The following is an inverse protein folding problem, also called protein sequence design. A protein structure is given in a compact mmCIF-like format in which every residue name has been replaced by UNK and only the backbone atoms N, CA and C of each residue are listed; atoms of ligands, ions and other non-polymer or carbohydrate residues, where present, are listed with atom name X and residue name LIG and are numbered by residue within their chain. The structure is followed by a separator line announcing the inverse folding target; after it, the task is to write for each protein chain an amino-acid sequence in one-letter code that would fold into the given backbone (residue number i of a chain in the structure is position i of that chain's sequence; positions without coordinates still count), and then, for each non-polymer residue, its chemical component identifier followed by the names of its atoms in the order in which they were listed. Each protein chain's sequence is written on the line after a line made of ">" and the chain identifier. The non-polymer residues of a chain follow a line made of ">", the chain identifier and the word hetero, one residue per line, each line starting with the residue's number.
data_IF_347553466943
#
_entry.id   IF_347553466943
#
_cell.length_a   1.000
_cell.length_b   1.000
_cell.length_c   1.000
_cell.angle_alpha   90.00
_cell.angle_beta   90.00
_cell.angle_gamma   90.00
#
_symmetry.space_group_name_H-M   'P 1'
#
loop_
_entity.id
_entity.type
_entity.pdbx_description
1 polymer ?
#
# COMPACT_ATOMS: atom_id res chain seq x y z
N UNK A 1 -8.92 -36.67 25.73
CA UNK A 1 -9.73 -37.82 26.07
C UNK A 1 -9.59 -38.19 27.62
N UNK A 2 -10.61 -38.10 28.60
CA UNK A 2 -10.10 -38.05 29.82
C UNK A 2 -10.88 -39.67 30.64
N UNK A 3 -10.45 -40.08 31.60
CA UNK A 3 -10.01 -41.09 31.88
C UNK A 3 -11.50 -41.35 33.05
N UNK A 4 -12.44 -41.98 32.82
CA UNK A 4 -13.73 -41.58 33.87
C UNK A 4 -13.57 -43.27 34.37
N UNK A 5 -12.88 -44.51 34.33
CA UNK A 5 -12.47 -45.25 35.28
C UNK A 5 -11.85 -46.11 34.55
N UNK A 6 -11.47 -47.12 35.30
CA UNK A 6 -9.66 -48.18 34.84
C UNK A 6 -10.18 -48.61 33.45
N UNK A 7 -11.83 -48.86 32.83
CA UNK A 7 -12.34 -49.32 31.33
C UNK A 7 -12.32 -48.49 30.48
N UNK A 8 -13.06 -47.22 30.74
CA UNK A 8 -13.70 -46.47 30.58
C UNK A 8 -13.17 -45.14 29.73
N UNK A 9 -13.02 -44.65 29.18
CA UNK A 9 -12.06 -42.93 28.89
C UNK A 9 -13.68 -42.44 28.02
N UNK A 10 -13.13 -41.48 27.98
CA UNK A 10 -13.99 -40.00 27.38
C UNK A 10 -13.77 -39.65 26.87
N UNK A 11 -13.87 -39.44 25.23
CA UNK A 11 -13.00 -38.67 24.18
C UNK A 11 -13.87 -37.69 23.63
N UNK A 12 -13.74 -36.19 24.15
CA UNK A 12 -14.44 -35.23 23.52
C UNK A 12 -13.62 -35.34 21.91
N UNK A 13 -14.42 -35.43 20.74
CA UNK A 13 -13.71 -34.97 19.37
C UNK A 13 -14.18 -33.28 19.60
N UNK A 14 -12.88 -32.61 19.09
CA UNK A 14 -12.40 -30.70 19.32
C UNK A 14 -12.50 -30.83 17.48
N UNK A 15 -13.78 -30.01 16.92
CA UNK A 15 -13.35 -30.17 15.76
C UNK A 15 -12.50 -28.49 15.54
N UNK A 16 -11.58 -28.83 15.39
CA UNK A 16 -10.32 -27.34 14.51
C UNK A 16 -11.40 -26.62 13.56
N UNK A 17 -11.82 -25.61 14.10
CA UNK A 17 -12.13 -24.18 12.75
C UNK A 17 -11.32 -23.64 12.27
N UNK A 18 -10.96 -24.00 11.23
CA UNK A 18 -9.54 -23.59 10.48
C UNK A 18 -10.51 -21.91 9.16
N UNK A 19 -10.13 -21.06 9.37
CA UNK A 19 -10.32 -19.98 8.78
C UNK A 19 -8.87 -20.22 7.23
N UNK A 20 -9.18 -20.50 6.55
CA UNK A 20 -7.86 -20.41 5.13
C UNK A 20 -8.35 -18.76 4.71
N UNK A 21 -7.50 -18.08 4.59
CA UNK A 21 -6.67 -16.43 4.19
C UNK A 21 -5.96 -17.05 2.85
N UNK A 22 -7.50 -16.81 1.75
CA UNK A 22 -7.30 -16.44 0.42
C UNK A 22 -6.07 -15.42 0.26
N UNK A 23 -4.63 -15.21 0.11
CA UNK A 23 -3.88 -14.55 0.05
C UNK A 23 -4.38 -13.88 -1.43
N UNK A 24 -4.75 -12.76 -1.28
CA UNK A 24 -4.93 -11.38 -2.34
C UNK A 24 -4.11 -11.20 -2.78
N UNK A 25 -3.77 -10.67 -3.90
CA UNK A 25 -3.19 -9.41 -4.68
C UNK A 25 -3.09 -8.37 -5.37
N UNK A 26 -2.52 -7.09 -5.02
CA UNK A 26 -2.96 -6.68 -6.51
C UNK A 26 -1.39 -6.41 -7.12
N UNK A 27 -2.09 -6.24 -8.48
CA UNK A 27 -0.74 -6.18 -9.78
C UNK A 27 -1.28 -5.25 -9.93
N UNK A 28 -0.36 -4.06 -10.35
CA UNK A 28 -0.29 -2.88 -11.40
C UNK A 28 0.16 -3.44 -12.90
N UNK A 29 -0.84 -3.64 -13.50
CA UNK A 29 -0.68 -3.95 -15.21
C UNK A 29 0.09 -2.83 -15.75
N UNK A 30 1.12 -2.90 -16.40
CA UNK A 30 1.87 -2.08 -17.36
C UNK A 30 1.78 -2.17 -18.98
N UNK A 31 1.81 -1.05 -19.64
CA UNK A 31 1.91 -1.47 -21.46
C UNK A 31 2.94 -2.10 -21.10
N UNK A 32 3.98 -2.35 -20.61
CA UNK A 32 5.37 -3.08 -20.73
C UNK A 32 5.17 -4.90 -21.26
N UNK A 33 3.60 -5.65 -20.61
CA UNK A 33 3.02 -6.63 -21.12
C UNK A 33 2.93 -7.33 -21.95
N UNK A 34 2.25 -6.49 -22.98
CA UNK A 34 2.15 -6.38 -24.25
C UNK A 34 3.11 -5.54 -25.31
N UNK A 35 3.63 -4.78 -24.79
CA UNK A 35 5.03 -3.78 -25.54
C UNK A 35 5.83 -4.81 -26.83
N UNK A 36 5.74 -5.05 -27.57
CA UNK A 36 6.48 -6.17 -28.73
C UNK A 36 6.67 -4.89 -29.86
N UNK A 37 7.82 -3.86 -29.72
CA UNK A 37 8.42 -3.06 -30.39
C UNK A 37 9.33 -3.89 -31.80
N UNK A 38 9.52 -5.30 -31.08
CA UNK A 38 10.54 -5.75 -32.41
C UNK A 38 9.83 -6.87 -33.40
N UNK A 39 8.36 -6.62 -33.40
CA UNK A 39 7.19 -7.68 -33.77
C UNK A 39 7.64 -8.91 -33.45
N UNK A 40 8.12 -9.80 -32.43
CA UNK A 40 8.30 -10.98 -32.49
C UNK A 40 7.41 -12.08 -32.87
N UNK A 41 7.69 -13.04 -33.55
CA UNK A 41 6.58 -13.93 -33.99
C UNK A 41 6.13 -14.56 -32.24
N UNK A 42 4.61 -14.72 -32.00
CA UNK A 42 4.34 -15.54 -31.11
C UNK A 42 3.77 -16.85 -31.08
N UNK A 43 4.16 -18.39 -30.90
CA UNK A 43 3.13 -19.34 -31.14
C UNK A 43 2.94 -20.02 -30.07
N UNK A 44 1.20 -20.19 -30.32
CA UNK A 44 0.26 -20.40 -29.45
C UNK A 44 0.48 -22.20 -28.78
N UNK A 45 -0.31 -22.51 -27.38
CA UNK A 45 -0.56 -24.11 -27.04
C UNK A 45 -0.85 -24.88 -28.41
N UNK A 46 -1.76 -24.44 -29.32
CA UNK A 46 -1.97 -25.15 -30.14
C UNK A 46 -0.97 -25.74 -31.44
N UNK A 47 -0.41 -24.31 -31.62
CA UNK A 47 0.71 -24.29 -32.35
C UNK A 47 1.51 -23.57 -32.71
N UNK A 48 2.73 -24.49 -32.75
CA UNK A 48 4.24 -24.49 -32.18
C UNK A 48 4.62 -24.28 -31.10
N UNK A 49 3.85 -25.00 -30.28
CA UNK A 49 4.16 -24.74 -28.57
C UNK A 49 5.57 -24.92 -28.34
N UNK A 50 6.52 -25.97 -28.69
CA UNK A 50 7.83 -25.95 -28.68
C UNK A 50 8.97 -25.46 -30.20
N UNK A 51 8.41 -24.56 -30.89
CA UNK A 51 8.97 -23.54 -32.03
C UNK A 51 10.02 -22.71 -31.36
N UNK A 52 10.04 -22.29 -30.32
CA UNK A 52 10.91 -21.50 -29.75
C UNK A 52 12.20 -22.12 -29.35
N UNK A 53 12.05 -23.56 -28.79
CA UNK A 53 12.71 -24.67 -28.36
C UNK A 53 13.71 -25.30 -28.93
N UNK A 54 12.64 -25.37 -30.35
CA UNK A 54 13.18 -26.36 -31.28
C UNK A 54 14.95 -26.73 -31.60
N UNK A 55 15.25 -27.73 -32.04
CA UNK A 55 17.17 -27.66 -32.43
C UNK A 55 17.72 -27.24 -31.21
N UNK A 56 17.35 -27.61 -30.08
CA UNK A 56 18.34 -26.82 -28.74
C UNK A 56 18.33 -25.78 -28.51
N UNK A 57 17.69 -25.10 -29.16
CA UNK A 57 17.81 -23.26 -28.79
C UNK A 57 17.36 -22.93 -27.30
N UNK A 58 18.55 -22.39 -26.49
CA UNK A 58 18.15 -21.86 -25.16
C UNK A 58 18.29 -20.66 -24.62
N UNK A 59 17.81 -19.85 -26.09
CA UNK A 59 18.26 -18.40 -25.47
C UNK A 59 19.15 -16.91 -25.56
N UNK A 60 20.45 -18.06 -26.50
CA UNK A 60 21.46 -17.42 -26.40
C UNK A 60 21.63 -16.13 -27.74
N UNK A 61 22.72 -15.24 -27.53
CA UNK A 61 22.96 -14.22 -28.32
C UNK A 61 22.86 -14.21 -29.35
N UNK A 62 22.81 -15.83 -30.80
CA UNK A 62 23.62 -16.35 -31.72
C UNK A 62 22.27 -16.56 -32.49
N UNK A 63 22.49 -16.49 -34.08
CA UNK A 63 21.30 -16.73 -34.52
C UNK A 63 20.88 -18.36 -34.49
N UNK A 64 21.79 -19.31 -34.05
CA UNK A 64 21.51 -20.99 -34.11
C UNK A 64 21.18 -21.53 -32.47
N UNK A 65 21.36 -20.37 -31.58
CA UNK A 65 21.23 -20.95 -30.14
C UNK A 65 19.84 -20.23 -29.46
N UNK A 66 19.60 -18.28 -30.00
CA UNK A 66 18.34 -17.35 -30.16
C UNK A 66 17.12 -18.65 -30.08
N UNK A 67 15.79 -18.38 -29.30
CA UNK A 67 14.91 -18.52 -29.47
C UNK A 67 14.11 -18.12 -30.74
N UNK A 68 13.05 -19.28 -31.26
CA UNK A 68 12.90 -19.11 -32.17
C UNK A 68 11.34 -18.24 -32.22
N UNK A 69 11.17 -17.06 -32.16
CA UNK A 69 10.15 -16.25 -31.73
C UNK A 69 9.80 -16.53 -29.86
N UNK A 70 8.35 -16.53 -29.68
CA UNK A 70 8.01 -16.69 -28.05
C UNK A 70 6.82 -17.46 -28.41
N UNK A 71 6.46 -17.33 -26.65
CA UNK A 71 5.74 -18.89 -26.40
C UNK A 71 4.96 -18.32 -24.71
N UNK A 72 4.01 -18.77 -24.79
CA UNK A 72 3.40 -18.50 -22.93
C UNK A 72 4.57 -19.07 -21.79
N UNK A 73 5.56 -19.87 -22.22
CA UNK A 73 6.49 -20.43 -21.74
C UNK A 73 7.75 -19.29 -21.21
N UNK A 74 8.19 -18.85 -22.91
CA UNK A 74 9.29 -18.04 -23.10
C UNK A 74 8.77 -16.57 -23.73
N UNK A 75 7.83 -15.59 -22.50
CA UNK A 75 7.49 -14.76 -23.26
C UNK A 75 8.22 -13.88 -22.54
N UNK A 76 9.07 -13.30 -23.92
CA UNK A 76 9.95 -11.54 -23.93
C UNK A 76 10.36 -11.13 -24.96
N UNK A 77 9.34 -10.05 -24.83
CA UNK A 77 9.30 -9.12 -25.68
C UNK A 77 10.02 -7.51 -25.41
N UNK A 78 10.03 -7.29 -23.96
CA UNK A 78 10.57 -6.30 -23.84
C UNK A 78 11.83 -5.72 -24.09
N UNK A 79 12.90 -4.77 -24.91
CA UNK A 79 13.82 -4.71 -24.94
C UNK A 79 14.66 -4.71 -24.28
N UNK A 80 15.98 -5.30 -23.69
CA UNK A 80 16.95 -5.56 -22.60
C UNK A 80 17.41 -3.91 -22.60
N UNK A 81 17.81 -3.02 -23.17
CA UNK A 81 18.13 -1.53 -23.22
C UNK A 81 17.22 -0.70 -22.86
N UNK A 82 15.83 -1.30 -22.58
CA UNK A 82 14.77 -0.12 -22.12
C UNK A 82 15.23 -0.25 -20.36
N UNK A 83 15.92 -1.22 -19.91
CA UNK A 83 16.40 -1.59 -18.40
C UNK A 83 17.61 -1.36 -18.65
N UNK A 84 18.64 -0.34 -17.33
CA UNK A 84 19.67 0.00 -16.59
C UNK A 84 20.55 -0.40 -15.42
N UNK A 85 19.26 -1.61 -15.18
CA UNK A 85 19.51 -2.73 -13.85
C UNK A 85 19.37 -3.92 -14.33
N UNK A 86 20.11 -4.85 -13.48
CA UNK A 86 19.38 -6.13 -13.47
C UNK A 86 18.54 -6.68 -12.64
N UNK A 87 18.37 -7.85 -12.91
CA UNK A 87 16.88 -8.17 -11.93
C UNK A 87 17.22 -8.01 -10.80
N UNK A 88 16.26 -7.85 -9.82
CA UNK A 88 16.28 -7.44 -8.34
C UNK A 88 15.77 -8.52 -7.74
N UNK A 89 14.94 -9.58 -8.24
CA UNK A 89 14.80 -10.56 -7.61
C UNK A 89 15.04 -11.73 -8.52
N UNK A 90 15.77 -12.59 -7.93
CA UNK A 90 16.45 -14.11 -8.20
C UNK A 90 15.35 -15.22 -8.03
N UNK A 91 14.05 -14.99 -7.19
CA UNK A 91 13.40 -15.79 -7.05
C UNK A 91 13.06 -17.13 -7.83
N UNK A 92 12.65 -18.44 -7.12
CA UNK A 92 12.92 -19.74 -7.86
C UNK A 92 11.71 -19.35 -8.88
N UNK A 93 10.27 -18.71 -8.39
CA UNK A 93 8.99 -18.07 -9.21
C UNK A 93 9.52 -17.27 -10.51
N UNK A 94 10.49 -17.19 -10.65
CA UNK A 94 10.22 -15.93 -11.89
C UNK A 94 12.10 -16.67 -12.43
N UNK A 95 12.27 -17.57 -12.61
CA UNK A 95 13.48 -18.92 -13.37
C UNK A 95 13.53 -17.88 -14.65
N UNK A 96 13.21 -16.67 -14.89
CA UNK A 96 13.47 -15.95 -16.37
C UNK A 96 15.28 -15.60 -16.47
N UNK A 97 16.04 -15.51 -17.57
CA UNK A 97 17.03 -15.42 -17.89
C UNK A 97 17.29 -14.25 -17.98
N UNK A 98 17.64 -12.82 -17.23
CA UNK A 98 18.40 -11.90 -17.12
C UNK A 98 17.47 -10.94 -18.56
N UNK A 99 18.60 -11.79 -20.04
CA UNK A 99 18.39 -11.34 -21.19
C UNK A 99 18.43 -12.67 -22.07
N UNK A 100 17.83 -12.65 -22.76
CA UNK A 100 17.86 -14.16 -24.23
C UNK A 100 17.97 -13.54 -25.56
N UNK A 101 18.35 -13.71 -26.26
CA UNK A 101 18.32 -13.99 -28.01
C UNK A 101 16.85 -14.49 -28.05
N UNK A 102 16.02 -13.86 -28.88
CA UNK A 102 15.15 -14.10 -29.82
C UNK A 102 14.85 -13.75 -31.63
N UNK A 103 14.69 -14.31 -32.22
CA UNK A 103 14.40 -14.47 -33.51
C UNK A 103 13.53 -13.52 -33.83
N UNK A 104 13.61 -12.46 -34.67
CA UNK A 104 12.25 -11.55 -35.38
C UNK A 104 12.06 -12.45 -36.74
N UNK A 105 11.23 -11.79 -37.30
CA UNK A 105 10.67 -12.41 -38.50
C UNK A 105 11.32 -12.66 -39.57
N UNK A 106 12.76 -11.70 -39.78
CA UNK A 106 13.72 -11.45 -40.31
C UNK A 106 14.76 -12.45 -40.10
N UNK A 107 14.92 -13.04 -38.82
CA UNK A 107 15.90 -13.75 -38.55
C UNK A 107 16.94 -13.17 -37.59
N UNK A 108 16.84 -11.74 -37.44
CA UNK A 108 17.40 -11.25 -36.66
C UNK A 108 17.82 -11.60 -35.12
N UNK A 109 18.77 -11.74 -34.00
CA UNK A 109 18.64 -11.83 -33.04
C UNK A 109 18.20 -10.56 -32.23
N UNK A 110 16.87 -9.84 -31.62
CA UNK A 110 16.69 -9.14 -30.81
C UNK A 110 17.27 -9.56 -29.40
N UNK A 111 18.08 -8.82 -28.36
CA UNK A 111 18.33 -8.99 -27.13
C UNK A 111 17.14 -8.55 -26.20
N UNK A 112 16.20 -9.05 -25.85
CA UNK A 112 15.10 -8.76 -24.68
C UNK A 112 15.16 -9.60 -23.62
N UNK A 113 14.18 -9.03 -22.75
CA UNK A 113 13.61 -9.37 -21.02
C UNK A 113 12.39 -9.84 -20.73
N UNK A 114 12.20 -10.61 -19.97
CA UNK A 114 10.97 -11.09 -19.92
C UNK A 114 10.04 -10.21 -19.53
N UNK A 115 8.65 -10.59 -19.98
CA UNK A 115 7.67 -9.08 -19.98
C UNK A 115 6.71 -9.26 -18.94
N UNK A 116 6.81 -10.63 -18.40
CA UNK A 116 5.59 -11.07 -17.81
C UNK A 116 5.62 -9.99 -16.51
N UNK A 117 4.77 -10.08 -14.99
CA UNK A 117 4.44 -9.84 -14.04
C UNK A 117 5.60 -9.91 -12.89
N UNK A 118 6.31 -8.78 -12.94
CA UNK A 118 7.29 -8.65 -11.77
C UNK A 118 7.49 -8.26 -11.13
N UNK A 119 7.65 -8.64 -9.12
CA UNK A 119 7.47 -8.11 -7.94
C UNK A 119 7.89 -6.60 -8.02
N UNK A 120 9.64 -6.49 -8.33
CA UNK A 120 10.02 -5.45 -9.38
C UNK A 120 10.22 -5.79 -10.24
N UNK A 121 10.35 -4.44 -11.15
CA UNK A 121 10.61 -3.98 -12.55
C UNK A 121 12.06 -3.47 -12.19
N UNK A 122 13.34 -4.09 -13.41
CA UNK A 122 14.54 -3.51 -13.25
C UNK A 122 14.55 -2.04 -13.44
N UNK A 123 15.54 -1.47 -12.94
CA UNK A 123 15.53 0.01 -13.24
C UNK A 123 15.07 0.84 -14.44
N UNK A 124 14.63 1.92 -14.72
CA UNK A 124 13.99 2.51 -16.05
C UNK A 124 14.90 3.40 -15.59
N UNK A 125 15.38 4.42 -16.73
CA UNK A 125 16.36 5.32 -17.04
C UNK A 125 15.17 6.47 -16.09
N UNK A 126 15.77 7.07 -15.95
CA UNK A 126 14.21 8.61 -15.54
C UNK A 126 13.13 8.38 -14.92
N UNK A 127 12.77 6.95 -14.43
CA UNK A 127 11.36 6.70 -13.38
C UNK A 127 12.27 5.65 -12.49
N UNK A 128 12.99 5.08 -12.82
CA UNK A 128 13.68 4.16 -11.32
C UNK A 128 13.29 2.93 -11.47
N UNK A 129 12.75 2.27 -10.09
CA UNK A 129 12.86 0.91 -9.91
C UNK A 129 10.99 1.11 -9.13
N UNK A 130 10.42 0.56 -10.11
CA UNK A 130 8.77 0.07 -9.56
C UNK A 130 8.32 -1.20 -9.43
N UNK A 131 7.18 -1.65 -9.02
CA UNK A 131 6.85 -2.78 -7.83
C UNK A 131 5.65 -2.56 -8.54
N UNK A 132 4.98 -4.12 -8.61
CA UNK A 132 4.28 -4.20 -9.58
C UNK A 132 3.05 -4.63 -8.63
N UNK A 133 3.86 -5.83 -7.73
CA UNK A 133 2.72 -6.82 -6.89
C UNK A 133 2.87 -6.39 -5.57
N UNK A 134 1.64 -6.42 -5.07
CA UNK A 134 1.38 -6.06 -3.55
C UNK A 134 0.67 -6.82 -3.22
N UNK A 135 0.79 -7.55 -2.11
CA UNK A 135 0.11 -8.49 -1.29
C UNK A 135 -0.69 -7.59 -0.18
N UNK A 136 -1.84 -8.06 -0.35
CA UNK A 136 -3.16 -7.85 0.62
C UNK A 136 -2.72 -9.00 1.52
N UNK A 137 -2.28 -8.68 2.25
CA UNK A 137 -2.33 -9.67 3.30
C UNK A 137 -4.15 -9.76 4.57
N UNK A 138 -4.18 -10.66 4.07
CA UNK A 138 -5.47 -11.04 5.30
C UNK A 138 -5.51 -10.57 6.22
N UNK A 139 -5.89 -9.39 7.13
CA UNK A 139 -5.37 -9.27 8.44
C UNK A 139 -6.57 -9.75 8.99
N UNK A 140 -7.24 -10.79 8.84
CA UNK A 140 -8.60 -11.54 9.25
C UNK A 140 -8.47 -11.35 11.16
N UNK A 141 -7.73 -10.33 11.17
CA UNK A 141 -7.58 -10.65 13.34
C UNK A 141 -7.39 -9.11 13.48
N UNK A 142 -8.39 -8.23 13.03
CA UNK A 142 -8.45 -6.82 13.80
C UNK A 142 -8.32 -6.87 15.48
N UNK A 143 -6.92 -6.60 16.09
CA UNK A 143 -6.81 -6.50 17.13
C UNK A 143 -5.69 -7.60 17.57
N UNK A 144 -5.08 -8.85 16.70
CA UNK A 144 -4.51 -9.54 16.94
C UNK A 144 -2.90 -9.01 17.13
N UNK A 145 -2.05 -9.49 18.48
CA UNK A 145 -0.60 -9.18 18.04
C UNK A 145 0.14 -8.36 16.82
N UNK A 146 0.00 -9.30 15.97
CA UNK A 146 0.85 -9.58 14.82
C UNK A 146 0.52 -8.06 13.59
N UNK A 147 -0.68 -8.19 13.94
CA UNK A 147 -1.66 -6.93 13.23
C UNK A 147 -1.44 -5.55 13.95
N UNK A 148 -1.21 -5.22 15.75
CA UNK A 148 -0.35 -4.18 16.47
C UNK A 148 0.83 -4.14 16.24
N UNK A 149 1.98 -5.15 15.70
CA UNK A 149 3.03 -4.83 15.45
C UNK A 149 3.68 -4.57 14.07
N UNK A 150 2.41 -4.83 13.18
CA UNK A 150 2.72 -4.23 11.74
C UNK A 150 2.59 -3.14 11.66
N UNK A 151 1.02 -2.11 12.60
CA UNK A 151 0.52 -1.16 11.78
C UNK A 151 1.70 -0.24 13.07
N UNK A 152 2.15 -0.94 14.23
CA UNK A 152 3.39 -0.05 15.14
C UNK A 152 4.36 -0.15 14.15
N UNK A 153 4.92 -0.60 13.76
CA UNK A 153 5.95 -0.47 12.45
C UNK A 153 5.63 -0.03 11.28
N UNK A 154 4.30 -0.07 10.70
CA UNK A 154 4.05 1.13 9.88
C UNK A 154 3.88 2.40 10.37
N UNK A 155 3.37 2.84 11.34
CA UNK A 155 3.50 3.87 12.13
C UNK A 155 5.05 4.03 12.39
N UNK A 156 5.82 3.88 13.06
CA UNK A 156 7.22 3.90 13.03
C UNK A 156 8.28 3.99 11.81
N UNK A 157 7.91 3.73 10.52
CA UNK A 157 7.98 3.46 9.13
C UNK A 157 7.50 5.06 8.69
N UNK A 158 6.73 5.33 8.81
CA UNK A 158 5.97 6.77 8.52
C UNK A 158 6.41 7.96 8.69
N UNK A 159 6.62 7.65 10.18
CA UNK A 159 7.42 8.56 11.43
C UNK A 159 8.26 8.90 11.80
N UNK A 160 9.34 7.94 10.84
CA UNK A 160 11.05 7.56 11.58
C UNK A 160 11.67 8.70 12.19
N UNK A 161 11.38 9.86 11.71
CA UNK A 161 12.64 10.79 12.70
C UNK A 161 11.68 10.93 13.96
N UNK A 162 10.37 10.63 14.52
CA UNK A 162 9.51 10.84 15.58
C UNK A 162 9.97 9.54 16.48
N UNK A 163 9.77 8.40 15.57
CA UNK A 163 10.34 7.12 16.50
C UNK A 163 11.61 6.59 16.09
N UNK A 164 12.46 7.72 15.79
CA UNK A 164 14.02 7.45 15.65
C UNK A 164 14.95 6.80 16.65
N UNK A 165 14.76 6.77 18.13
CA UNK A 165 14.63 6.59 19.42
C UNK A 165 14.27 5.12 19.71
N UNK A 166 13.48 4.54 18.73
CA UNK A 166 12.60 3.11 19.13
C UNK A 166 13.82 2.56 18.17
N UNK A 167 14.83 2.69 17.60
CA UNK A 167 15.13 1.56 16.68
C UNK A 167 16.54 1.36 17.35
N UNK A 168 16.93 0.17 17.26
CA UNK A 168 18.73 -0.09 17.44
C UNK A 168 19.84 0.38 17.22
N UNK A 169 19.89 0.78 15.54
CA UNK A 169 20.91 1.67 14.89
C UNK A 169 19.37 3.04 14.40
N UNK A 170 19.98 4.25 14.86
CA UNK A 170 19.07 5.46 14.33
C UNK A 170 19.38 5.24 12.74
N UNK A 171 18.19 5.78 12.19
CA UNK A 171 18.41 5.64 10.77
C UNK A 171 19.04 6.88 10.31
N UNK A 172 19.95 6.63 9.48
CA UNK A 172 20.04 7.88 8.47
C UNK A 172 19.42 8.73 7.86
N UNK A 173 18.25 9.42 7.86
CA UNK A 173 17.81 10.33 7.41
C UNK A 173 18.27 11.78 6.47
N UNK A 174 18.80 11.59 5.87
CA UNK A 174 19.06 12.54 5.17
C UNK A 174 18.46 12.86 4.07
N UNK A 175 17.70 14.00 4.87
CA UNK A 175 16.56 14.83 3.84
C UNK A 175 15.94 15.09 5.30
N UNK A 176 16.13 16.44 5.62
CA UNK A 176 15.02 16.83 6.66
C UNK A 176 12.91 16.75 5.90
N UNK A 177 12.80 15.07 6.09
CA UNK A 177 11.56 14.92 6.41
C UNK A 177 11.08 16.12 7.34
N UNK A 178 10.27 17.13 6.75
CA UNK A 178 8.93 17.52 7.49
C UNK A 178 8.77 16.93 8.60
N UNK A 179 9.05 17.00 10.01
CA UNK A 179 8.63 16.34 11.02
C UNK A 179 7.27 17.02 11.41
N UNK A 180 6.35 16.53 10.59
CA UNK A 180 4.84 17.00 10.90
C UNK A 180 4.38 16.40 12.42
N UNK A 181 4.51 17.45 13.14
CA UNK A 181 4.09 17.21 14.37
C UNK A 181 2.36 16.39 14.34
N UNK A 182 1.83 15.45 15.42
CA UNK A 182 1.13 14.75 15.52
C UNK A 182 -0.58 16.01 15.38
N UNK A 183 -1.55 15.52 14.45
CA UNK A 183 -2.26 16.47 15.01
C UNK A 183 -3.49 17.17 16.09
N UNK A 184 -3.40 18.15 16.66
CA UNK A 184 -3.89 18.74 17.50
C UNK A 184 -5.36 17.63 17.66
N UNK A 185 -5.79 17.28 18.68
CA UNK A 185 -7.03 16.49 18.57
C UNK A 185 -7.95 16.97 19.82
N UNK A 186 -8.96 17.67 19.23
CA UNK A 186 -10.14 17.92 19.99
C UNK A 186 -11.83 17.43 19.91
N UNK A 187 -12.26 17.92 20.82
CA UNK A 187 -13.64 17.48 21.07
C UNK A 187 -15.04 18.12 21.23
N UNK A 188 -16.10 18.12 20.76
CA UNK A 188 -17.36 18.94 20.69
C UNK A 188 -17.69 18.81 21.89
N UNK A 189 -18.51 19.57 22.60
CA UNK A 189 -19.86 19.67 23.81
C UNK A 189 -20.43 18.43 23.30
N UNK A 190 -21.57 18.01 24.16
CA UNK A 190 -22.97 17.06 23.98
C UNK A 190 -23.62 18.07 23.12
N UNK A 191 -24.23 17.73 21.89
CA UNK A 191 -25.34 18.10 21.25
C UNK A 191 -26.48 17.95 22.00
N UNK A 192 -26.91 19.36 21.72
CA UNK A 192 -28.24 19.72 22.77
C UNK A 192 -29.92 19.81 22.10
N UNK A 193 -29.76 19.50 20.69
CA UNK A 193 -30.79 19.34 19.63
C UNK A 193 -31.41 18.42 19.20
N UNK A 194 -32.31 18.00 19.44
CA UNK A 194 -33.42 16.85 19.05
C UNK A 194 -33.75 17.26 17.67
N UNK A 195 -34.17 16.77 16.36
CA UNK A 195 -33.31 15.44 15.78
C UNK A 195 -31.55 16.51 15.60
N UNK A 196 -30.92 15.69 15.69
CA UNK A 196 -30.42 14.18 15.60
C UNK A 196 -30.40 13.55 17.02
N UNK A 197 -30.63 14.18 18.08
CA UNK A 197 -30.21 13.62 19.21
C UNK A 197 -28.70 13.88 20.29
N UNK A 198 -28.42 12.86 21.49
CA UNK A 198 -27.51 13.69 21.86
C UNK A 198 -26.35 12.92 22.02
N UNK A 199 -25.05 13.94 20.99
CA UNK A 199 -23.79 13.08 20.90
C UNK A 199 -22.99 13.85 20.36
N UNK A 200 -21.50 13.97 20.09
CA UNK A 200 -20.31 14.86 20.17
C UNK A 200 -19.66 14.43 18.81
N UNK A 201 -18.49 15.46 18.01
CA UNK A 201 -17.94 15.18 17.33
C UNK A 201 -16.54 15.24 17.89
N UNK A 202 -15.26 14.68 17.25
CA UNK A 202 -13.88 14.64 17.19
C UNK A 202 -13.26 15.39 15.72
N UNK A 203 -12.44 16.22 16.24
CA UNK A 203 -11.99 16.61 14.93
C UNK A 203 -10.04 16.68 15.05
N UNK A 204 -9.56 17.06 13.92
CA UNK A 204 -8.31 16.94 13.94
C UNK A 204 -7.67 18.28 13.61
N UNK A 205 -6.81 18.63 13.82
CA UNK A 205 -6.20 19.84 13.20
C UNK A 205 -4.43 19.91 12.99
N UNK A 206 -3.87 20.02 11.73
CA UNK A 206 -2.87 19.51 11.50
C UNK A 206 -1.57 20.83 12.49
N UNK A 207 -0.66 20.22 12.41
CA UNK A 207 -0.07 21.02 13.43
C UNK A 207 0.27 22.24 12.65
N UNK A 208 -0.01 22.72 11.56
CA UNK A 208 0.81 24.09 10.84
C UNK A 208 0.11 24.72 10.91
N UNK A 209 -1.77 24.16 10.85
CA UNK A 209 -2.67 24.86 11.17
C UNK A 209 -2.90 24.81 12.76
N UNK A 210 -2.47 24.33 13.53
CA UNK A 210 -2.61 24.36 14.85
C UNK A 210 -1.87 25.73 15.74
N UNK A 211 -0.54 25.78 14.83
CA UNK A 211 0.42 26.91 14.76
C UNK A 211 -0.22 28.73 14.30
N UNK A 212 -0.62 28.28 13.33
CA UNK A 212 -1.47 29.72 12.74
C UNK A 212 -2.71 29.58 13.99
N UNK A 213 -3.75 28.85 14.08
CA UNK A 213 -4.49 29.32 15.11
C UNK A 213 -3.84 29.91 16.49
N UNK A 214 -2.97 29.33 16.73
CA UNK A 214 -2.01 30.01 18.14
C UNK A 214 -1.81 31.19 17.81
N UNK A 215 -1.31 31.42 16.07
CA UNK A 215 -0.97 32.76 16.27
C UNK A 215 -1.85 34.14 15.95
N UNK A 216 -3.10 33.29 16.05
CA UNK A 216 -4.73 34.50 16.06
C UNK A 216 -5.59 34.20 14.56
N UNK A 217 -5.11 33.47 14.03
CA UNK A 217 -5.89 32.96 12.98
C UNK A 217 -6.94 32.11 12.77
N UNK A 218 -7.65 32.10 11.98
CA UNK A 218 -9.07 30.98 12.01
C UNK A 218 -8.43 30.13 10.55
N UNK A 219 -8.89 28.49 11.60
CA UNK A 219 -8.51 27.70 10.79
C UNK A 219 -9.39 26.66 10.47
N UNK A 220 -9.88 26.00 9.42
CA UNK A 220 -11.35 25.04 8.98
C UNK A 220 -11.11 24.01 9.63
N UNK A 221 -11.54 23.35 10.10
CA UNK A 221 -11.60 21.37 10.37
C UNK A 221 -13.45 20.59 9.79
N UNK A 222 -13.08 20.28 9.40
CA UNK A 222 -14.06 18.91 9.38
C UNK A 222 -14.34 17.74 10.50
N UNK A 223 -15.43 18.11 11.01
CA UNK A 223 -15.49 16.79 12.06
C UNK A 223 -15.76 15.83 11.93
N UNK A 224 -15.90 14.72 12.76
CA UNK A 224 -16.06 13.23 12.53
C UNK A 224 -17.66 12.77 12.16
N UNK A 225 -18.02 11.84 11.55
CA UNK A 225 -19.50 11.79 11.40
C UNK A 225 -19.70 10.82 12.90
N UNK A 226 -20.73 11.48 12.94
CA UNK A 226 -21.71 11.00 14.20
C UNK A 226 -23.15 11.35 14.24
N UNK A 227 -24.11 10.51 14.36
CA UNK A 227 -25.50 10.34 14.54
C UNK A 227 -26.23 10.98 12.73
N UNK A 228 -25.29 10.54 12.52
CA UNK A 228 -25.04 10.20 10.70
C UNK A 228 -25.14 11.80 9.77
N UNK A 229 -24.56 12.60 10.74
CA UNK A 229 -23.72 13.99 9.83
C UNK A 229 -22.47 14.24 10.66
N UNK A 230 -21.72 15.57 9.98
CA UNK A 230 -20.49 16.43 10.22
C UNK A 230 -21.17 17.61 10.17
N UNK A 231 -19.80 18.38 11.04
CA UNK A 231 -19.94 20.00 10.36
C UNK A 231 -18.26 20.39 9.83
N UNK A 232 -18.59 21.37 9.43
CA UNK A 232 -17.23 22.30 9.19
C UNK A 232 -17.40 23.37 9.98
N UNK A 233 -16.23 23.21 10.50
CA UNK A 233 -15.78 24.18 11.47
C UNK A 233 -14.84 25.62 11.52
N UNK A 234 -15.47 26.65 11.63
CA UNK A 234 -14.21 27.71 12.02
C UNK A 234 -13.70 27.71 13.45
N UNK A 235 -12.28 27.49 13.75
CA UNK A 235 -11.82 27.21 14.71
C UNK A 235 -10.49 28.24 14.74
N UNK A 236 -10.97 28.98 16.23
CA UNK A 236 -9.30 29.88 16.89
C UNK A 236 -9.31 29.62 18.19
N UNK A 237 -8.11 29.92 18.42
CA UNK A 237 -7.44 29.92 20.04
C UNK A 237 -7.44 31.71 20.62
N UNK A 238 -8.12 31.50 21.43
CA UNK A 238 -8.60 32.55 21.78
C UNK A 238 -7.62 32.67 22.98
N UNK A 239 -6.38 33.85 22.94
CA UNK A 239 -5.10 33.75 23.69
C UNK A 239 -5.44 34.69 24.96
N UNK A 240 -6.90 35.65 25.26
CA UNK A 240 -7.16 36.02 26.14
C UNK A 240 -7.70 34.79 27.06
N UNK A 241 -8.58 33.78 27.12
CA UNK A 241 -8.90 33.13 27.97
C UNK A 241 -8.66 31.83 27.98
N UNK A 242 -7.63 31.75 26.95
CA UNK A 242 -7.05 30.04 27.07
C UNK A 242 -7.70 29.06 26.35
N UNK A 243 -8.90 29.30 25.47
CA UNK A 243 -9.54 28.83 24.87
C UNK A 243 -9.82 28.33 23.92
N UNK A 244 -10.17 26.92 22.77
CA UNK A 244 -10.28 26.92 21.78
C UNK A 244 -11.57 27.11 21.49
N UNK A 245 -12.23 28.09 20.26
CA UNK A 245 -13.57 28.33 20.04
C UNK A 245 -13.93 28.28 18.87
N UNK A 246 -14.87 27.54 18.31
CA UNK A 246 -15.68 27.46 16.99
C UNK A 246 -16.29 29.12 16.52
N UNK A 247 -16.07 29.60 16.11
CA UNK A 247 -16.33 31.01 15.24
C UNK A 247 -17.51 30.74 14.27
N UNK A 248 -17.50 29.82 13.15
CA UNK A 248 -18.69 29.27 12.77
C UNK A 248 -18.44 27.84 12.45
N UNK A 249 -19.69 27.49 12.47
CA UNK A 249 -20.34 26.15 11.85
C UNK A 249 -21.24 25.77 10.96
N UNK A 250 -20.92 25.23 9.87
CA UNK A 250 -21.80 25.14 8.40
C UNK A 250 -22.13 26.76 8.19
N UNK A 251 -20.97 27.37 8.20
CA UNK A 251 -21.04 28.78 7.57
C UNK A 251 -22.28 29.61 8.39
N UNK A 252 -22.50 28.57 9.54
CA UNK A 252 -23.57 29.98 10.43
C UNK A 252 -22.72 29.92 11.66
N UNK A 253 -23.34 30.88 12.32
CA UNK A 253 -22.75 31.68 13.95
C UNK A 253 -22.73 30.73 15.10
N UNK A 254 -23.07 29.44 14.89
CA UNK A 254 -23.58 28.69 15.96
C UNK A 254 -24.01 27.07 15.30
N UNK A 255 -23.24 26.14 15.85
CA UNK A 255 -23.79 24.62 15.09
C UNK A 255 -25.52 23.93 15.51
N UNK A 256 -26.10 23.83 13.87
CA UNK A 256 -27.27 23.99 14.01
C UNK A 256 -28.20 22.93 14.99
N UNK A 257 -27.15 22.10 15.39
CA UNK A 257 -27.26 20.45 16.16
C UNK A 257 -27.28 20.88 17.57
N UNK A 258 -26.78 22.20 18.13
CA UNK A 258 -26.67 22.92 19.63
C UNK A 258 -25.21 22.69 20.32
N UNK A 259 -24.29 22.02 19.55
CA UNK A 259 -22.60 22.29 20.43
C UNK A 259 -22.91 23.76 20.78
N UNK A 260 -21.93 23.35 21.92
CA UNK A 260 -20.98 24.97 22.38
C UNK A 260 -20.31 25.38 21.27
N UNK A 261 -19.87 26.55 21.26
CA UNK A 261 -18.63 26.97 20.74
C UNK A 261 -17.14 26.79 21.08
N UNK A 262 -17.15 26.06 22.57
CA UNK A 262 -15.91 25.53 23.11
C UNK A 262 -15.79 24.32 22.97
N UNK A 263 -14.16 24.12 22.55
CA UNK A 263 -13.59 22.85 22.06
C UNK A 263 -13.15 22.67 22.88
N UNK A 264 -12.66 21.43 23.73
CA UNK A 264 -11.85 20.70 24.44
C UNK A 264 -10.95 19.72 23.85
N UNK A 265 -9.55 20.04 24.02
CA UNK A 265 -8.36 19.62 23.82
C UNK A 265 -8.30 18.46 24.19
N UNK A 266 -8.04 17.15 23.63
CA UNK A 266 -8.20 15.76 24.27
C UNK A 266 -6.67 15.10 24.20
N UNK A 267 -5.81 15.75 23.82
CA UNK A 267 -4.39 15.26 23.33
C UNK A 267 -3.80 16.90 22.57
#
# INVERSE_FOLDING_TARGET
>A
CHKVNRTYTECKEIEARYTYAIPLEIIYMTPLNSWNPYNLPYWDRKHGRYTPTKDHRNGAFNATNAYNGTNYANYYWTPTAFFSGKELNHDAADTVKNSVGVLDSHGNVRRVSASGIRIFLPNIPGVGVLRQRWSVTPVHRDGSSVQKELDAMKEMINHIGAFSNLFQEPPAVSGSAVQQAPDAHFRTSLATKDPPGRHYHELFIEDSDYKLALSGQTVTAETTMESSHTHMVEVAYDSHTHQWVIKKCDDMAHCWDGHSEILTKIQ
#
